data_IF_121601369043
#
_entry.id   IF_121601369043
#
_cell.length_a   1.000
_cell.length_b   1.000
_cell.length_c   1.000
_cell.angle_alpha   90.00
_cell.angle_beta   90.00
_cell.angle_gamma   90.00
#
_symmetry.space_group_name_H-M   'P 1'
#
loop_
_entity.id
_entity.type
_entity.pdbx_description
1 polymer ?
#
# COMPACT_ATOMS: atom_id res chain seq x y z
N UNK A 1 -41.34 17.11 15.58
CA UNK A 1 -40.80 15.57 16.42
C UNK A 1 -39.83 15.18 16.72
N UNK A 2 -39.67 15.18 18.24
CA UNK A 2 -38.73 15.12 18.80
C UNK A 2 -37.94 13.41 19.62
N UNK A 3 -37.02 13.30 18.61
CA UNK A 3 -36.75 11.89 18.18
C UNK A 3 -35.32 11.68 19.29
N UNK A 4 -36.20 10.40 20.29
CA UNK A 4 -35.59 10.07 21.48
C UNK A 4 -34.73 9.14 21.15
N UNK A 5 -33.37 8.90 21.92
CA UNK A 5 -32.16 8.09 21.53
C UNK A 5 -32.52 6.53 22.06
N UNK A 6 -33.67 5.98 22.24
CA UNK A 6 -34.39 4.43 21.79
C UNK A 6 -34.51 4.43 20.07
N UNK A 7 -34.78 5.34 19.60
CA UNK A 7 -34.94 4.63 17.94
C UNK A 7 -33.69 4.24 17.46
N UNK A 8 -32.35 4.91 18.08
CA UNK A 8 -31.29 5.14 17.35
C UNK A 8 -30.98 3.24 18.09
N UNK A 9 -31.27 3.00 19.12
CA UNK A 9 -30.84 1.46 19.84
C UNK A 9 -31.86 0.91 18.50
N UNK A 10 -32.46 0.86 18.21
CA UNK A 10 -33.38 0.23 17.13
C UNK A 10 -33.28 -0.12 15.40
N UNK A 11 -32.36 0.68 15.39
CA UNK A 11 -31.85 0.92 13.67
C UNK A 11 -32.62 0.98 12.31
N UNK A 12 -32.82 1.76 13.07
CA UNK A 12 -33.96 2.89 11.96
C UNK A 12 -32.90 4.24 11.68
N UNK A 13 -32.38 4.36 9.98
CA UNK A 13 -31.85 5.87 9.67
C UNK A 13 -30.60 6.05 9.58
N UNK A 14 -29.57 6.26 8.86
CA UNK A 14 -27.89 6.44 8.68
C UNK A 14 -27.60 7.67 8.54
N UNK A 15 -26.13 8.03 9.71
CA UNK A 15 -25.63 8.56 9.39
C UNK A 15 -24.01 8.26 9.43
N UNK A 16 -23.04 8.68 9.10
CA UNK A 16 -21.53 8.28 8.54
C UNK A 16 -21.04 7.25 9.99
N UNK A 17 -21.67 7.27 11.06
CA UNK A 17 -21.22 6.73 12.20
C UNK A 17 -22.35 5.32 11.90
N UNK A 18 -22.60 5.21 11.30
CA UNK A 18 -23.21 3.58 11.44
C UNK A 18 -23.04 2.73 10.35
N UNK A 19 -21.71 2.85 9.78
CA UNK A 19 -21.20 1.52 8.49
C UNK A 19 -20.33 1.73 10.00
N UNK A 20 -19.53 1.96 10.67
CA UNK A 20 -18.37 1.87 11.98
C UNK A 20 -19.44 0.69 12.83
N UNK A 21 -20.17 1.28 13.12
CA UNK A 21 -21.42 0.49 14.26
C UNK A 21 -21.74 -0.56 13.46
N UNK A 22 -21.78 -0.54 12.45
CA UNK A 22 -22.42 -1.95 11.68
C UNK A 22 -21.15 -3.09 12.06
N UNK A 23 -20.00 -2.76 11.47
CA UNK A 23 -18.49 -3.37 11.36
C UNK A 23 -18.18 -4.16 12.85
N UNK A 24 -18.07 -3.13 13.56
CA UNK A 24 -17.91 -3.92 15.62
C UNK A 24 -19.18 -4.67 15.72
N UNK A 25 -20.33 -4.31 15.22
CA UNK A 25 -21.01 -5.35 15.86
C UNK A 25 -21.44 -6.86 14.95
N UNK A 26 -20.63 -6.61 13.61
CA UNK A 26 -20.43 -7.58 12.47
C UNK A 26 -19.29 -8.52 13.46
N UNK A 27 -18.33 -8.04 13.58
CA UNK A 27 -16.98 -8.23 14.31
C UNK A 27 -17.14 -9.24 15.43
N UNK A 28 -18.17 -8.88 16.11
CA UNK A 28 -18.63 -9.59 17.49
C UNK A 28 -19.14 -10.63 17.26
N UNK A 29 -20.12 -10.86 16.26
CA UNK A 29 -20.49 -11.81 15.58
C UNK A 29 -19.63 -12.97 15.60
N UNK A 30 -18.56 -12.39 14.48
CA UNK A 30 -17.95 -13.49 14.28
C UNK A 30 -16.81 -13.42 15.36
N UNK A 31 -16.85 -13.11 16.24
CA UNK A 31 -15.62 -13.03 17.31
C UNK A 31 -15.40 -14.23 17.86
N UNK A 32 -16.21 -15.32 17.91
CA UNK A 32 -16.47 -16.73 18.26
C UNK A 32 -15.32 -17.63 17.43
N UNK A 33 -16.27 -16.87 15.90
CA UNK A 33 -15.26 -17.66 14.71
C UNK A 33 -13.93 -17.37 14.59
N UNK A 34 -13.04 -16.38 15.36
CA UNK A 34 -11.53 -16.19 14.67
C UNK A 34 -10.70 -17.05 15.19
N UNK A 35 -9.52 -17.95 14.43
CA UNK A 35 -8.88 -18.64 14.75
C UNK A 35 -7.49 -17.26 15.55
N UNK A 36 -7.40 -17.64 16.97
CA UNK A 36 -6.35 -16.97 17.70
C UNK A 36 -5.08 -17.82 17.84
N UNK A 37 -4.48 -17.11 18.50
CA UNK A 37 -2.99 -18.12 19.07
C UNK A 37 -3.22 -19.10 20.29
N UNK A 38 -2.81 -20.44 20.34
CA UNK A 38 -3.21 -20.98 21.56
C UNK A 38 -3.46 -20.28 22.87
N UNK A 39 -2.32 -19.02 22.84
CA UNK A 39 -2.65 -18.58 24.47
C UNK A 39 -3.29 -17.63 24.93
N UNK A 40 -4.29 -17.03 24.04
CA UNK A 40 -5.81 -16.44 24.01
C UNK A 40 -6.90 -16.73 24.84
N UNK A 41 -7.12 -16.54 25.64
CA UNK A 41 -8.19 -16.98 26.37
C UNK A 41 -9.82 -17.01 25.40
N UNK A 42 -10.66 -17.67 25.63
CA UNK A 42 -12.05 -17.71 24.73
C UNK A 42 -12.10 -16.60 25.80
N UNK A 43 -13.12 -15.71 25.40
CA UNK A 43 -14.21 -14.76 26.57
C UNK A 43 -15.11 -14.06 25.12
N UNK A 44 -16.59 -14.28 25.79
CA UNK A 44 -17.60 -13.26 25.11
C UNK A 44 -17.14 -11.76 25.50
N UNK A 45 -17.14 -11.43 24.12
CA UNK A 45 -16.85 -10.03 23.86
C UNK A 45 -18.30 -9.33 23.44
N UNK A 46 -18.63 -8.54 24.38
CA UNK A 46 -20.22 -7.75 24.15
C UNK A 46 -19.12 -6.20 24.01
N UNK A 47 -20.50 -5.38 22.81
CA UNK A 47 -20.00 -4.00 22.46
C UNK A 47 -21.08 -3.53 22.80
N UNK A 48 -21.60 -2.37 23.62
CA UNK A 48 -22.33 -1.50 24.13
C UNK A 48 -21.56 -0.29 23.91
N UNK A 49 -22.49 0.91 22.74
CA UNK A 49 -22.54 2.46 22.39
C UNK A 49 -23.02 3.21 23.80
N UNK A 50 -21.82 3.48 24.66
CA UNK A 50 -22.02 4.58 25.58
C UNK A 50 -21.98 5.62 25.01
N UNK A 51 -23.05 6.68 25.18
CA UNK A 51 -23.22 7.73 25.18
C UNK A 51 -22.37 8.89 25.73
N UNK A 52 -21.14 10.21 25.61
CA UNK A 52 -21.09 10.68 26.31
C UNK A 52 -21.58 11.50 27.44
N UNK A 53 -21.28 11.60 28.31
CA UNK A 53 -21.73 12.25 29.74
C UNK A 53 -23.18 11.44 30.30
N UNK A 54 -22.90 9.90 29.95
CA UNK A 54 -23.69 9.09 31.13
C UNK A 54 -23.88 8.92 32.21
N UNK A 55 -22.49 9.93 32.46
CA UNK A 55 -22.54 9.21 34.45
C UNK A 55 -21.84 7.95 34.45
N UNK A 56 -21.33 6.87 33.71
CA UNK A 56 -21.35 5.79 33.80
C UNK A 56 -19.23 5.98 34.13
N UNK A 57 -19.40 5.49 35.68
CA UNK A 57 -17.80 5.66 36.12
C UNK A 57 -16.92 5.21 35.34
N UNK A 58 -17.15 4.11 34.43
CA UNK A 58 -15.75 3.27 33.87
C UNK A 58 -15.43 3.60 32.72
N UNK A 59 -16.61 4.41 32.06
CA UNK A 59 -16.05 5.13 30.65
C UNK A 59 -15.63 6.51 31.08
N UNK A 60 -15.92 7.07 32.52
CA UNK A 60 -15.46 7.89 32.41
C UNK A 60 -14.27 7.86 32.81
N UNK A 61 -13.54 7.56 33.75
CA UNK A 61 -12.78 6.55 34.50
C UNK A 61 -11.45 6.30 32.60
N UNK A 62 -12.28 5.51 31.58
CA UNK A 62 -11.18 5.39 30.58
C UNK A 62 -10.89 6.54 29.71
N UNK A 63 -12.29 7.55 29.75
CA UNK A 63 -12.32 8.92 29.11
C UNK A 63 -10.78 9.65 29.71
N UNK A 64 -10.63 9.84 31.20
CA UNK A 64 -9.69 10.20 31.86
C UNK A 64 -8.89 10.12 32.10
N UNK A 65 -8.00 8.51 31.41
CA UNK A 65 -6.89 7.96 31.56
C UNK A 65 -6.46 7.90 29.76
N UNK A 66 -7.49 8.10 29.26
CA UNK A 66 -6.82 8.68 27.82
C UNK A 66 -6.04 9.83 27.53
N UNK A 67 -7.24 10.87 28.40
CA UNK A 67 -6.61 12.29 28.17
C UNK A 67 -5.33 12.39 28.68
N UNK A 68 -4.91 11.44 30.02
CA UNK A 68 -3.61 11.49 30.50
C UNK A 68 -2.57 10.94 30.05
N UNK A 69 -2.93 9.66 28.63
CA UNK A 69 -1.99 9.17 28.00
C UNK A 69 -1.94 10.43 26.71
N UNK A 70 -2.45 10.95 26.27
CA UNK A 70 -2.40 12.17 25.35
C UNK A 70 -1.81 13.34 25.46
N UNK A 71 -1.35 13.47 26.82
CA UNK A 71 -0.15 14.39 27.34
C UNK A 71 0.97 13.95 27.73
N UNK A 72 1.10 12.43 27.73
CA UNK A 72 2.49 12.26 27.54
C UNK A 72 3.45 12.06 26.22
N UNK A 73 4.46 12.78 26.31
CA UNK A 73 5.15 12.57 25.41
C UNK A 73 5.37 11.26 24.54
N UNK A 74 4.93 11.69 22.85
CA UNK A 74 4.99 10.14 22.21
C UNK A 74 6.80 9.52 22.84
N UNK A 75 6.30 7.95 22.50
CA UNK A 75 7.38 7.42 22.77
C UNK A 75 8.77 7.70 22.15
N UNK A 76 9.79 8.04 22.47
CA UNK A 76 11.12 8.23 21.72
C UNK A 76 11.16 7.27 20.74
N UNK A 77 11.37 7.53 19.43
CA UNK A 77 10.73 6.94 18.22
C UNK A 77 12.62 5.87 17.94
N UNK A 78 12.80 5.11 18.53
CA UNK A 78 14.26 4.65 18.37
C UNK A 78 13.99 3.54 17.30
N UNK A 79 14.29 4.40 15.99
CA UNK A 79 14.09 3.65 14.99
C UNK A 79 14.11 4.68 13.69
N UNK A 80 13.91 4.63 12.33
CA UNK A 80 13.59 5.05 11.11
C UNK A 80 12.40 5.23 11.22
N UNK A 81 11.47 6.28 10.90
CA UNK A 81 10.28 6.58 10.38
C UNK A 81 9.92 5.31 9.22
N UNK A 82 9.09 5.09 9.26
CA UNK A 82 8.58 4.54 7.84
C UNK A 82 9.38 4.84 6.29
N UNK A 83 8.54 6.26 6.64
CA UNK A 83 8.88 7.32 5.51
C UNK A 83 10.47 7.17 5.13
N UNK A 84 11.28 6.95 6.22
CA UNK A 84 12.57 7.32 5.81
C UNK A 84 13.12 5.34 5.65
N UNK A 85 12.04 4.40 6.40
CA UNK A 85 13.02 3.64 5.86
C UNK A 85 12.46 2.69 4.49
N UNK A 86 11.39 3.53 3.77
CA UNK A 86 10.88 3.81 2.83
C UNK A 86 11.59 3.95 1.17
N UNK A 87 12.10 5.07 1.70
CA UNK A 87 13.17 5.98 1.13
C UNK A 87 14.79 5.71 0.93
N UNK A 88 15.23 4.78 2.07
CA UNK A 88 16.29 3.97 2.26
C UNK A 88 16.35 2.60 1.53
N UNK A 89 15.37 1.80 1.35
CA UNK A 89 15.03 1.00 0.59
C UNK A 89 15.04 0.97 -1.10
N UNK A 90 13.96 1.89 -1.48
CA UNK A 90 14.76 2.67 -2.79
C UNK A 90 15.38 2.80 -3.05
N UNK A 91 16.42 3.70 -2.75
CA UNK A 91 17.55 4.10 -2.49
C UNK A 91 18.74 3.10 -2.86
N UNK A 92 18.36 1.83 -2.19
CA UNK A 92 19.16 0.56 -1.91
C UNK A 92 19.12 -0.11 -3.54
N UNK A 93 17.91 -0.80 -3.43
CA UNK A 93 17.36 -1.11 -4.79
C UNK A 93 18.21 -0.48 -6.10
N UNK A 94 18.13 0.98 -6.12
CA UNK A 94 18.03 1.30 -6.94
C UNK A 94 19.52 1.50 -7.93
N UNK A 95 20.35 2.15 -6.88
CA UNK A 95 21.86 1.57 -6.24
C UNK A 95 22.54 -0.43 -7.27
N UNK A 96 21.51 -1.32 -6.39
CA UNK A 96 21.44 -2.70 -6.94
C UNK A 96 21.15 -2.64 -8.19
N UNK A 97 20.24 -2.46 -9.09
CA UNK A 97 20.17 -1.80 -10.68
C UNK A 97 21.14 -1.28 -11.26
N UNK A 98 21.37 -0.19 -10.80
CA UNK A 98 22.84 0.65 -11.65
C UNK A 98 23.86 -0.59 -11.88
N UNK A 99 24.07 -0.63 -10.68
CA UNK A 99 25.46 -1.53 -10.60
C UNK A 99 25.03 -3.02 -11.23
N UNK A 100 23.61 -3.89 -11.11
CA UNK A 100 23.50 -4.70 -12.19
C UNK A 100 23.83 -4.16 -13.67
N UNK A 101 23.17 -2.97 -14.09
CA UNK A 101 23.43 -2.78 -15.39
C UNK A 101 24.61 -2.32 -16.35
N UNK A 102 25.64 -1.37 -15.46
CA UNK A 102 27.13 -1.42 -15.20
C UNK A 102 27.50 -2.86 -16.10
N UNK A 103 27.41 -3.93 -15.33
CA UNK A 103 27.87 -5.18 -15.18
C UNK A 103 27.36 -5.82 -16.46
N UNK A 104 25.97 -5.49 -16.94
CA UNK A 104 25.71 -6.69 -17.48
C UNK A 104 24.48 -6.03 -19.03
N UNK A 105 24.64 -4.56 -19.12
CA UNK A 105 24.37 -4.11 -20.08
C UNK A 105 24.67 -4.29 -21.57
N UNK A 106 23.53 -4.58 -22.47
CA UNK A 106 24.08 -5.64 -23.99
C UNK A 106 24.91 -4.11 -24.20
N UNK A 107 25.41 -4.86 -25.67
CA UNK A 107 27.01 -4.22 -26.18
C UNK A 107 26.01 -3.02 -27.19
N UNK A 108 25.03 -2.92 -27.59
CA UNK A 108 24.31 -1.74 -28.24
C UNK A 108 23.89 -0.93 -27.42
N UNK A 109 22.82 -1.16 -25.98
CA UNK A 109 23.12 -0.40 -25.44
C UNK A 109 24.07 0.37 -24.60
N UNK A 110 25.42 -0.03 -24.52
CA UNK A 110 26.74 0.33 -24.04
C UNK A 110 27.07 1.13 -25.31
N UNK A 111 26.82 0.82 -26.59
CA UNK A 111 26.89 1.91 -27.55
C UNK A 111 26.29 2.87 -27.83
N UNK A 112 24.95 2.80 -27.82
CA UNK A 112 24.10 4.15 -27.46
C UNK A 112 24.19 4.66 -26.24
N UNK A 113 25.22 4.51 -25.41
CA UNK A 113 25.27 5.35 -24.34
C UNK A 113 24.23 5.15 -23.11
N UNK A 114 23.23 4.23 -23.09
CA UNK A 114 22.20 3.93 -22.93
C UNK A 114 22.39 3.84 -21.19
N UNK A 115 22.37 4.97 -20.36
CA UNK A 115 22.20 4.39 -18.62
C UNK A 115 20.62 3.73 -18.40
N UNK A 116 20.83 3.15 -17.34
CA UNK A 116 20.22 2.61 -16.37
C UNK A 116 18.73 3.65 -16.11
N UNK A 117 17.45 3.67 -16.38
CA UNK A 117 16.39 4.51 -15.60
C UNK A 117 15.46 3.34 -15.23
N UNK A 118 15.07 4.17 -13.98
CA UNK A 118 13.66 3.01 -13.63
C UNK A 118 12.19 3.80 -14.17
N UNK A 119 12.71 5.05 -14.83
CA UNK A 119 11.37 5.79 -15.03
C UNK A 119 11.48 6.26 -16.56
N UNK A 120 11.87 6.06 -17.61
CA UNK A 120 12.23 6.84 -18.66
C UNK A 120 11.29 7.68 -19.63
N UNK A 121 11.65 8.44 -20.01
CA UNK A 121 10.86 9.52 -20.66
C UNK A 121 9.82 8.66 -21.79
N UNK A 122 10.54 7.66 -22.02
CA UNK A 122 10.28 7.00 -23.81
C UNK A 122 8.60 6.66 -23.24
N UNK A 123 8.46 5.76 -21.80
CA UNK A 123 7.27 5.40 -21.69
C UNK A 123 6.00 6.11 -21.31
N UNK A 124 6.09 7.40 -22.02
CA UNK A 124 5.19 8.72 -22.52
C UNK A 124 4.52 7.99 -23.57
N UNK A 125 5.56 7.51 -24.01
CA UNK A 125 5.25 7.17 -26.02
C UNK A 125 4.29 6.47 -26.16
N UNK A 126 3.55 6.71 -27.38
CA UNK A 126 2.68 5.93 -27.95
C UNK A 126 2.60 4.39 -27.62
N UNK A 127 2.09 3.48 -27.65
CA UNK A 127 2.66 2.36 -27.61
C UNK A 127 3.38 1.52 -29.06
N UNK A 128 2.55 1.68 -29.90
CA UNK A 128 3.13 1.47 -31.07
C UNK A 128 4.72 1.94 -31.38
N UNK A 129 5.28 3.42 -31.41
CA UNK A 129 6.19 3.93 -31.18
C UNK A 129 7.36 3.48 -30.47
N UNK A 130 7.01 3.49 -28.96
CA UNK A 130 7.83 2.49 -27.87
C UNK A 130 8.10 1.05 -28.59
N UNK A 131 6.83 0.37 -28.95
CA UNK A 131 7.61 -0.61 -29.49
C UNK A 131 8.57 -1.22 -30.32
N UNK A 132 8.91 -0.14 -31.42
CA UNK A 132 9.71 0.47 -32.36
C UNK A 132 11.24 0.72 -32.01
N UNK A 133 10.97 1.57 -30.79
CA UNK A 133 12.05 1.96 -30.15
C UNK A 133 12.71 0.80 -29.67
N UNK A 134 11.56 -0.03 -28.71
CA UNK A 134 12.65 -0.75 -28.39
C UNK A 134 12.84 -1.75 -28.90
N UNK A 135 12.29 -2.17 -30.36
CA UNK A 135 13.33 -2.86 -31.14
C UNK A 135 14.56 -2.61 -31.50
N UNK A 136 14.52 -1.36 -31.81
CA UNK A 136 15.57 -0.81 -32.46
C UNK A 136 17.12 -0.80 -31.77
N UNK A 137 16.66 -0.53 -30.41
CA UNK A 137 17.39 -0.80 -29.11
C UNK A 137 18.07 -1.92 -28.62
N UNK A 138 16.72 -3.25 -28.83
CA UNK A 138 17.48 -4.57 -28.36
C UNK A 138 18.04 -5.28 -29.59
N UNK A 139 17.55 -5.17 -30.59
CA UNK A 139 17.97 -5.70 -31.42
C UNK A 139 17.01 -6.47 -32.02
N UNK A 140 15.76 -6.54 -31.55
CA UNK A 140 14.33 -7.80 -31.51
C UNK A 140 13.87 -7.73 -32.74
N UNK A 141 13.96 -8.56 -33.46
CA UNK A 141 13.49 -8.53 -34.95
C UNK A 141 14.27 -8.07 -36.00
N UNK A 142 15.97 -8.16 -35.21
CA UNK A 142 17.00 -7.64 -36.21
C UNK A 142 17.85 -9.29 -36.13
N UNK A 143 17.26 -10.64 -37.19
CA UNK A 143 17.76 -11.59 -37.75
C UNK A 143 17.75 -11.99 -39.15
N UNK A 144 18.69 -12.97 -39.50
CA UNK A 144 18.95 -13.16 -40.93
C UNK A 144 17.65 -13.34 -41.46
N UNK A 145 16.95 -14.11 -41.13
CA UNK A 145 16.05 -15.12 -41.88
C UNK A 145 14.94 -13.64 -41.73
N UNK A 146 14.78 -12.27 -41.23
CA UNK A 146 14.20 -11.22 -41.50
C UNK A 146 14.62 -10.58 -42.86
N UNK A 147 15.84 -10.01 -42.86
CA UNK A 147 16.18 -9.58 -43.92
C UNK A 147 16.29 -10.30 -44.96
N UNK A 148 16.70 -11.77 -45.04
CA UNK A 148 16.23 -12.47 -46.44
C UNK A 148 14.88 -12.27 -46.40
N UNK A 149 13.61 -12.45 -45.59
CA UNK A 149 12.28 -12.54 -46.25
C UNK A 149 12.50 -11.47 -47.19
N UNK A 150 12.81 -10.05 -46.49
CA UNK A 150 12.13 -8.74 -46.47
C UNK A 150 13.15 -8.39 -47.76
N UNK A 151 14.31 -8.58 -48.36
CA UNK A 151 15.42 -8.20 -49.10
C UNK A 151 16.47 -6.89 -48.79
N UNK A 152 16.45 -6.84 -47.23
CA UNK A 152 17.40 -5.52 -46.29
C UNK A 152 18.54 -6.53 -46.77
N UNK A 153 19.73 -5.38 -46.69
CA UNK A 153 21.07 -5.21 -47.21
C UNK A 153 22.30 -5.18 -46.19
N UNK A 154 21.89 -4.62 -45.15
CA UNK A 154 22.17 -4.52 -43.56
C UNK A 154 21.89 -5.10 -42.83
N UNK A 155 22.96 -5.97 -41.82
CA UNK A 155 22.94 -6.32 -40.31
C UNK A 155 23.91 -5.30 -39.47
N UNK A 156 23.35 -5.23 -38.09
CA UNK A 156 23.90 -4.52 -37.24
C UNK A 156 24.72 -5.34 -36.38
#
# INVERSE_FOLDING_TARGET
MIKTAVDIGKGRIPLTSQVQALRIRQFQKDWLLRRRLPHVVLGMVAFEWISGHSKNLGNDEADGLAKLGSKLPAPSSHGYTYAASKEIARTLITKHYEDWWKKHAPLRYKRLGIAFRSNPRELILVRNTLSKLIAARSGHGDFKQYHIRFHHHSFD
#
